data_IF_634481471214
#
_entry.id   IF_634481471214
#
_cell.length_a   1.000
_cell.length_b   1.000
_cell.length_c   1.000
_cell.angle_alpha   90.00
_cell.angle_beta   90.00
_cell.angle_gamma   90.00
#
_symmetry.space_group_name_H-M   'P 1'
#
loop_
_entity.id
_entity.type
_entity.pdbx_description
1 polymer ?
#
# COMPACT_ATOMS: atom_id res chain seq x y z
N UNK A 1 23.97 6.22 6.85
CA UNK A 1 22.54 6.67 5.95
C UNK A 1 22.55 4.93 5.45
N UNK A 2 20.82 3.95 5.73
CA UNK A 2 20.61 2.97 4.83
C UNK A 2 20.06 3.99 3.63
N UNK A 3 20.30 2.78 2.75
CA UNK A 3 18.96 2.99 1.66
C UNK A 3 17.98 1.87 1.27
N UNK A 4 17.00 2.42 1.27
CA UNK A 4 15.92 0.96 0.83
C UNK A 4 15.29 1.77 -0.59
N UNK A 5 15.07 0.36 -1.04
CA UNK A 5 14.53 0.34 -2.35
C UNK A 5 12.61 -0.47 -2.30
N UNK A 6 11.79 0.40 -2.81
CA UNK A 6 10.42 -0.73 -3.02
C UNK A 6 10.27 -1.38 -3.87
N UNK A 7 9.59 -2.26 -3.70
CA UNK A 7 8.91 -3.36 -5.16
C UNK A 7 8.15 -2.79 -6.15
N UNK A 8 8.21 -3.49 -7.04
CA UNK A 8 7.57 -2.89 -8.30
C UNK A 8 6.25 -2.80 -8.26
N UNK A 9 5.70 -3.51 -7.23
CA UNK A 9 4.73 -3.73 -7.23
C UNK A 9 3.48 -2.25 -6.24
N UNK A 10 4.35 -2.24 -5.44
CA UNK A 10 4.53 -0.80 -4.33
C UNK A 10 4.12 0.62 -5.08
N UNK A 11 5.79 0.52 -6.14
CA UNK A 11 5.50 1.82 -6.97
C UNK A 11 4.42 2.24 -7.74
N UNK A 12 3.71 0.41 -8.57
CA UNK A 12 2.71 0.72 -9.20
C UNK A 12 1.23 1.35 -8.28
N UNK A 13 0.84 1.07 -7.09
CA UNK A 13 -0.08 1.33 -6.29
C UNK A 13 0.48 2.90 -5.72
N UNK A 14 1.49 3.22 -5.42
CA UNK A 14 1.66 4.82 -5.77
C UNK A 14 1.56 5.77 -6.69
N UNK A 15 1.80 5.29 -7.93
CA UNK A 15 1.49 5.82 -9.56
C UNK A 15 0.19 6.02 -9.62
N UNK A 16 -0.29 4.92 -9.10
CA UNK A 16 -1.78 5.15 -9.83
C UNK A 16 -2.59 5.62 -8.65
N UNK A 17 -2.13 6.26 -7.52
CA UNK A 17 -2.70 6.96 -6.27
C UNK A 17 -3.62 6.26 -5.58
N UNK A 18 -3.45 4.74 -5.52
CA UNK A 18 -4.49 3.62 -4.93
C UNK A 18 -3.72 3.12 -3.51
N UNK A 19 -2.60 3.99 -3.02
CA UNK A 19 -2.11 3.77 -1.52
C UNK A 19 -1.88 5.47 -1.27
N UNK A 20 -2.51 5.21 0.17
CA UNK A 20 -2.58 6.79 0.85
C UNK A 20 -1.83 6.40 1.80
N UNK A 21 -0.77 7.34 2.55
CA UNK A 21 -0.23 7.18 3.73
C UNK A 21 -0.79 7.84 4.89
N UNK A 22 -1.13 7.14 5.89
CA UNK A 22 -1.57 7.85 7.26
C UNK A 22 -0.59 8.29 7.54
N UNK A 23 -0.76 9.76 8.32
CA UNK A 23 0.14 11.05 9.10
C UNK A 23 0.29 10.05 10.41
N UNK A 24 -0.66 9.63 10.94
CA UNK A 24 -0.97 9.17 12.67
C UNK A 24 -0.15 7.82 12.60
N UNK A 25 -0.45 6.82 11.53
CA UNK A 25 0.41 5.51 11.56
C UNK A 25 1.16 5.20 10.22
N UNK A 26 2.50 6.11 10.76
CA UNK A 26 3.06 5.71 9.26
C UNK A 26 3.43 4.69 9.18
N UNK A 27 3.42 3.88 9.76
CA UNK A 27 3.73 2.06 9.78
C UNK A 27 2.61 1.45 8.77
N UNK A 28 1.34 2.42 8.39
CA UNK A 28 0.15 1.64 8.03
C UNK A 28 -0.26 2.17 6.76
N UNK A 29 -0.71 1.86 5.70
CA UNK A 29 -1.52 2.42 4.47
C UNK A 29 -2.44 2.00 4.10
N UNK A 30 -3.26 2.70 3.71
CA UNK A 30 -4.94 2.38 3.84
C UNK A 30 -5.29 2.31 1.67
N UNK A 31 -5.59 1.90 1.50
CA UNK A 31 -6.15 1.26 0.49
C UNK A 31 -7.40 1.99 0.15
N UNK A 32 -7.15 2.98 -1.01
CA UNK A 32 -8.62 3.87 -1.68
C UNK A 32 -9.49 3.26 -2.08
N UNK A 33 -11.01 3.77 -1.52
CA UNK A 33 -11.72 3.17 -2.17
C UNK A 33 -11.90 3.24 -3.80
N UNK A 34 -12.67 2.47 -4.51
CA UNK A 34 -13.29 2.30 -6.03
C UNK A 34 -13.90 4.18 -5.55
N UNK A 35 -14.15 4.73 -7.00
CA UNK A 35 -15.29 5.58 -7.12
C UNK A 35 -15.50 5.42 -8.77
N UNK A 36 -16.05 6.56 -9.05
CA UNK A 36 -16.94 6.17 -10.22
C UNK A 36 -16.06 6.34 -11.58
N UNK A 37 -15.08 7.55 -11.41
CA UNK A 37 -13.89 7.95 -11.92
C UNK A 37 -12.49 7.11 -11.86
N UNK A 38 -12.41 6.15 -10.97
CA UNK A 38 -10.80 5.33 -10.42
C UNK A 38 -11.24 4.19 -10.11
N UNK A 39 -11.03 3.02 -11.05
CA UNK A 39 -11.34 1.64 -10.48
C UNK A 39 -9.90 1.35 -9.07
N UNK A 40 -10.11 0.83 -7.78
CA UNK A 40 -8.73 0.37 -7.12
C UNK A 40 -8.94 -1.33 -6.89
N UNK A 41 -8.53 -1.80 -7.26
CA UNK A 41 -8.45 -3.61 -6.93
C UNK A 41 -7.79 -3.69 -5.85
N UNK A 42 -8.59 -5.06 -5.33
CA UNK A 42 -8.27 -5.63 -3.92
C UNK A 42 -6.71 -5.94 -3.94
N UNK A 43 -5.90 -5.31 -2.75
CA UNK A 43 -4.65 -5.36 -2.64
C UNK A 43 -4.30 -6.12 -0.97
N UNK A 44 -3.79 -7.74 -1.22
CA UNK A 44 -3.62 -8.51 -0.66
C UNK A 44 -1.67 -8.31 -0.28
N UNK A 45 -1.36 -8.48 1.22
CA UNK A 45 0.30 -8.75 1.45
C UNK A 45 0.06 -10.18 2.51
N UNK A 46 1.14 -10.70 2.69
CA UNK A 46 1.35 -11.88 3.39
C UNK A 46 1.94 -11.63 4.68
N UNK A 47 1.14 -11.79 5.66
CA UNK A 47 1.43 -11.47 6.81
C UNK A 47 2.28 -12.46 7.49
N UNK A 48 3.70 -12.01 7.73
CA UNK A 48 4.83 -13.09 8.38
C UNK A 48 4.71 -13.10 9.84
N UNK A 49 3.96 -13.73 10.17
CA UNK A 49 3.83 -14.59 11.48
C UNK A 49 3.46 -15.91 11.70
N UNK A 50 4.22 -16.10 12.51
CA UNK A 50 3.42 -17.70 13.74
C UNK A 50 2.23 -16.96 13.80
N UNK A 51 1.31 -17.56 13.32
CA UNK A 51 0.15 -17.62 14.52
C UNK A 51 0.37 -18.46 15.65
N UNK A 52 0.16 -18.04 16.53
CA UNK A 52 0.49 -18.92 17.94
C UNK A 52 -1.32 -19.46 17.95
#
# INVERSE_FOLDING_TARGET
MEGYAVTAQCMALVRDNCLIPTKDAPELGYIRESTDKQYVPDVYYKVSGNIS
#
